data_IF_595976843082
#
_entry.id   IF_595976843082
#
_cell.length_a   1.000
_cell.length_b   1.000
_cell.length_c   1.000
_cell.angle_alpha   90.00
_cell.angle_beta   90.00
_cell.angle_gamma   90.00
#
_symmetry.space_group_name_H-M   'P 1'
#
loop_
_entity.id
_entity.type
_entity.pdbx_description
1 polymer ?
#
# COMPACT_ATOMS: atom_id res chain seq x y z
N UNK A 1 23.01 14.91 -6.00
CA UNK A 1 23.17 14.16 -6.81
C UNK A 1 23.93 13.30 -6.63
N UNK A 2 23.80 11.93 -5.74
CA UNK A 2 25.23 11.40 -6.01
C UNK A 2 26.21 10.73 -7.19
N UNK A 3 25.71 11.24 -8.41
CA UNK A 3 26.61 10.42 -9.24
C UNK A 3 26.57 8.79 -9.23
N UNK A 4 27.96 8.45 -9.66
CA UNK A 4 28.13 6.95 -9.52
C UNK A 4 28.03 6.73 -8.73
N UNK A 5 28.29 7.11 -7.34
CA UNK A 5 28.18 6.69 -6.36
C UNK A 5 27.17 5.61 -5.42
N UNK A 6 26.07 6.33 -6.16
CA UNK A 6 24.63 5.64 -5.58
C UNK A 6 23.92 4.99 -7.04
N UNK A 7 23.41 3.41 -7.28
CA UNK A 7 23.12 3.33 -7.86
C UNK A 7 21.79 2.03 -7.46
N UNK A 8 20.35 2.35 -8.04
CA UNK A 8 19.58 1.52 -8.14
C UNK A 8 19.32 0.82 -9.03
N UNK A 9 19.67 -0.69 -8.93
CA UNK A 9 19.10 -1.74 -10.21
C UNK A 9 17.16 -2.27 -10.59
N UNK A 10 16.70 -1.55 -11.32
CA UNK A 10 15.32 -1.80 -11.14
C UNK A 10 15.14 -3.25 -12.03
N UNK A 11 14.41 -3.97 -10.92
CA UNK A 11 14.10 -4.86 -11.39
C UNK A 11 12.40 -5.25 -11.98
N UNK A 12 12.11 -5.34 -12.46
CA UNK A 12 10.39 -5.57 -12.92
C UNK A 12 9.67 -6.60 -11.55
N UNK A 13 8.47 -6.61 -11.74
CA UNK A 13 7.59 -7.50 -10.87
C UNK A 13 8.27 -8.79 -10.86
N UNK A 14 7.73 -10.06 -10.15
CA UNK A 14 8.28 -11.29 -10.31
C UNK A 14 9.65 -11.53 -10.88
N UNK A 15 10.71 -10.89 -10.74
CA UNK A 15 12.36 -11.05 -11.23
C UNK A 15 13.16 -11.66 -10.39
N UNK A 16 12.62 -11.05 -8.56
CA UNK A 16 13.23 -11.83 -7.61
C UNK A 16 12.67 -12.88 -7.28
N UNK A 17 11.14 -12.12 -6.33
CA UNK A 17 10.30 -12.70 -5.37
C UNK A 17 8.65 -12.64 -6.16
N UNK A 18 7.94 -13.11 -5.73
CA UNK A 18 6.62 -12.95 -6.05
C UNK A 18 6.46 -11.27 -5.51
N UNK A 19 5.34 -10.74 -6.05
CA UNK A 19 4.67 -9.40 -5.27
C UNK A 19 4.58 -9.46 -4.04
N UNK A 20 3.49 -10.81 -3.10
CA UNK A 20 2.81 -10.71 -2.12
C UNK A 20 3.71 -10.85 -1.17
N UNK A 21 5.34 -11.40 -1.55
CA UNK A 21 6.68 -11.24 -0.84
C UNK A 21 7.68 -10.34 -0.98
N UNK A 22 7.58 -9.38 -1.38
CA UNK A 22 8.41 -7.98 -1.74
C UNK A 22 9.16 -7.68 -0.18
N UNK A 23 7.83 -7.31 0.58
CA UNK A 23 7.82 -6.82 1.85
C UNK A 23 9.02 -7.78 2.59
N UNK A 24 8.72 -9.40 2.76
CA UNK A 24 9.43 -9.86 3.58
C UNK A 24 11.49 -10.61 2.80
N UNK A 25 11.26 -9.94 1.37
CA UNK A 25 12.25 -10.32 0.85
C UNK A 25 13.30 -9.04 1.21
N UNK A 26 12.42 -7.64 1.36
CA UNK A 26 13.38 -6.62 2.12
C UNK A 26 13.93 -6.73 3.55
N UNK A 27 12.26 -7.28 4.24
CA UNK A 27 12.98 -7.42 6.11
C UNK A 27 13.93 -8.28 5.85
N UNK A 28 13.98 -9.30 5.16
CA UNK A 28 14.88 -10.70 5.13
C UNK A 28 16.41 -10.14 4.00
N UNK A 29 16.87 -9.00 3.79
CA UNK A 29 18.03 -8.52 2.99
C UNK A 29 18.03 -8.97 2.04
N UNK A 30 16.83 -9.89 1.08
CA UNK A 30 17.05 -10.53 0.11
C UNK A 30 17.04 -9.24 -1.22
N UNK A 31 16.27 -8.09 -1.01
CA UNK A 31 16.27 -7.16 -1.76
C UNK A 31 16.32 -5.76 -0.90
N UNK A 32 17.46 -4.77 -1.22
CA UNK A 32 17.67 -3.95 -0.53
C UNK A 32 16.40 -2.96 -0.23
N UNK A 33 15.51 -3.10 -1.50
CA UNK A 33 14.37 -1.80 -1.31
C UNK A 33 13.17 -3.05 -2.60
N UNK A 34 11.91 -2.06 -2.06
CA UNK A 34 10.67 -2.50 -2.87
C UNK A 34 9.84 -1.16 -3.12
N UNK A 35 9.33 -1.02 -3.99
CA UNK A 35 8.36 0.32 -4.33
C UNK A 35 7.03 -0.73 -4.37
N UNK A 36 6.34 -0.32 -3.11
CA UNK A 36 4.85 -0.80 -2.88
C UNK A 36 3.94 -0.21 -2.24
N UNK A 37 2.57 -0.53 -2.02
CA UNK A 37 1.60 0.04 -1.40
C UNK A 37 1.19 -0.83 0.18
N UNK A 38 1.14 -0.25 1.16
CA UNK A 38 1.28 -0.82 2.08
C UNK A 38 -0.13 -1.64 2.35
N UNK A 39 -1.27 -1.20 1.80
CA UNK A 39 -2.78 -1.80 1.89
C UNK A 39 -2.18 -3.56 1.38
N UNK A 40 -1.22 -3.98 0.48
CA UNK A 40 -0.92 -5.03 0.04
C UNK A 40 -0.89 -6.25 1.26
N UNK A 41 -0.43 -5.51 2.64
CA UNK A 41 0.05 -6.55 3.80
C UNK A 41 -0.94 -6.35 4.53
N UNK A 42 -2.50 -6.26 4.08
CA UNK A 42 -3.57 -6.57 4.75
C UNK A 42 -3.86 -7.86 5.78
N UNK A 43 -3.13 -9.11 4.47
CA UNK A 43 -3.04 -10.52 5.46
C UNK A 43 -2.08 -10.22 6.94
N UNK A 44 -1.12 -9.48 7.04
CA UNK A 44 0.12 -9.69 8.29
C UNK A 44 -1.15 -8.67 9.20
N UNK A 45 -1.65 -7.56 8.72
CA UNK A 45 -1.66 -6.56 9.52
C UNK A 45 -2.94 -5.66 8.62
N UNK A 46 -4.31 -5.79 9.70
CA UNK A 46 -5.38 -4.73 8.79
C UNK A 46 -5.39 -3.65 8.57
N UNK A 47 -4.17 -3.01 9.97
CA UNK A 47 -3.84 -1.47 10.13
C UNK A 47 -3.24 -1.17 8.79
N UNK A 48 -2.37 -1.62 8.21
CA UNK A 48 -1.63 -1.73 7.15
C UNK A 48 -2.24 -0.63 5.87
N UNK A 49 -3.85 -1.05 5.96
CA UNK A 49 -4.35 -0.77 5.03
C UNK A 49 -5.10 0.76 4.87
N UNK A 50 -4.96 1.50 6.38
CA UNK A 50 -5.38 2.62 6.97
C UNK A 50 -3.93 3.35 5.92
N UNK A 51 -2.85 2.73 5.43
CA UNK A 51 -1.62 3.71 4.61
C UNK A 51 -2.30 3.34 3.20
N UNK A 52 -2.99 3.05 2.67
CA UNK A 52 -2.76 2.85 1.16
C UNK A 52 -4.49 2.60 0.54
N UNK A 53 -5.25 2.12 1.62
CA UNK A 53 -6.44 2.32 0.77
C UNK A 53 -7.20 2.23 1.91
N UNK A 54 -7.72 3.28 2.81
CA UNK A 54 -7.96 3.57 3.99
C UNK A 54 -9.44 4.67 3.33
N UNK A 55 -10.43 4.16 4.19
CA UNK A 55 -11.65 4.84 3.77
C UNK A 55 -10.97 6.47 4.53
N UNK A 56 -10.87 7.56 3.65
CA UNK A 56 -10.41 8.70 3.51
C UNK A 56 -11.20 9.59 4.15
N UNK A 57 -12.51 9.31 4.55
CA UNK A 57 -13.57 10.16 4.81
C UNK A 57 -13.40 11.74 4.18
N UNK A 58 -12.99 11.99 2.81
CA UNK A 58 -13.35 13.23 2.17
C UNK A 58 -11.94 13.78 2.16
N UNK A 59 -10.78 13.36 2.60
CA UNK A 59 -9.25 13.74 2.61
C UNK A 59 -8.94 13.22 1.00
N UNK A 60 -8.48 14.37 0.21
CA UNK A 60 -7.76 13.98 -0.47
C UNK A 60 -6.49 13.59 -0.73
N UNK A 61 -5.78 12.56 -1.64
CA UNK A 61 -4.80 12.67 -1.35
C UNK A 61 -3.37 12.99 -1.07
N UNK A 62 -3.57 14.57 -1.31
CA UNK A 62 -2.78 14.98 -0.66
C UNK A 62 -2.39 15.52 1.21
N UNK A 63 -3.52 15.56 0.94
CA UNK A 63 -3.69 15.67 2.43
C UNK A 63 -3.59 14.27 3.31
N UNK A 64 -3.69 13.65 3.24
CA UNK A 64 -3.48 12.19 3.38
C UNK A 64 -1.84 11.81 3.45
N UNK A 65 -1.23 12.21 2.53
CA UNK A 65 0.34 12.55 2.36
C UNK A 65 0.49 13.33 3.27
N UNK A 66 0.10 14.79 3.39
CA UNK A 66 0.79 15.55 4.53
C UNK A 66 0.59 14.98 5.89
N UNK A 67 -0.45 14.53 6.11
CA UNK A 67 -0.77 13.65 7.45
C UNK A 67 0.61 12.97 7.63
N UNK A 68 0.59 12.51 6.59
CA UNK A 68 2.32 10.96 6.68
C UNK A 68 3.19 11.84 7.01
N UNK A 69 3.68 13.14 6.61
CA UNK A 69 5.29 13.70 6.43
C UNK A 69 4.74 14.75 8.01
N UNK A 70 4.02 14.88 8.50
CA UNK A 70 3.96 16.36 9.59
C UNK A 70 2.56 16.06 10.49
N UNK A 71 1.88 14.81 10.03
CA UNK A 71 0.72 14.78 11.14
C UNK A 71 0.98 13.69 12.19
N UNK A 72 2.04 12.81 12.27
CA UNK A 72 2.45 11.60 12.84
C UNK A 72 1.96 10.18 12.31
N UNK A 73 1.61 10.78 11.02
CA UNK A 73 1.12 9.10 10.17
C UNK A 73 2.42 8.44 9.71
N UNK A 74 3.17 8.88 9.45
CA UNK A 74 4.97 7.90 9.59
C UNK A 74 5.24 7.22 11.19
N UNK A 75 4.56 8.33 11.91
CA UNK A 75 4.86 7.62 13.23
C UNK A 75 4.15 6.46 13.16
N UNK A 76 3.04 6.53 13.07
CA UNK A 76 2.32 5.28 13.42
C UNK A 76 2.36 4.31 12.43
N UNK A 77 2.86 4.31 11.12
CA UNK A 77 3.58 3.69 10.56
C UNK A 77 4.63 2.26 10.96
N UNK A 78 5.80 3.45 11.03
CA UNK A 78 6.49 2.82 11.97
C UNK A 78 6.49 2.09 13.10
N UNK A 79 5.72 2.19 14.08
CA UNK A 79 4.81 1.94 15.17
C UNK A 79 4.57 0.34 15.01
N UNK A 80 3.87 0.48 13.74
CA UNK A 80 3.09 -0.97 13.09
C UNK A 80 3.99 -1.72 12.53
N UNK A 81 5.30 -1.41 12.04
CA UNK A 81 6.44 -1.96 11.32
C UNK A 81 7.12 -2.83 12.54
N UNK A 82 7.43 -1.99 13.96
CA UNK A 82 8.02 -2.38 15.23
C UNK A 82 6.72 -3.57 15.60
N UNK A 83 6.09 -3.13 15.46
CA UNK A 83 4.90 -4.50 16.36
C UNK A 83 4.77 -5.70 15.37
N UNK A 84 5.13 -5.81 14.20
CA UNK A 84 5.01 -6.74 13.28
C UNK A 84 6.69 -7.27 13.39
N UNK A 85 8.01 -6.65 13.66
CA UNK A 85 8.98 -7.28 13.82
C UNK A 85 9.67 -7.15 12.72
N UNK A 86 9.73 -5.70 11.85
CA UNK A 86 10.00 -6.03 10.55
C UNK A 86 11.06 -5.01 10.32
N UNK A 87 11.95 -5.06 10.34
CA UNK A 87 13.71 -4.62 9.73
C UNK A 87 13.34 -3.85 7.92
N UNK A 88 12.30 -2.34 8.47
CA UNK A 88 12.13 -2.01 6.97
C UNK A 88 11.94 -0.74 7.55
N UNK A 89 12.58 0.29 7.06
CA UNK A 89 12.46 1.87 6.67
C UNK A 89 11.88 2.27 5.58
N UNK A 90 10.34 2.59 5.66
CA UNK A 90 9.45 3.32 4.89
C UNK A 90 9.73 4.49 4.25
N UNK A 91 9.84 5.01 2.78
CA UNK A 91 9.91 5.97 2.22
C UNK A 91 8.53 6.82 1.55
N UNK A 92 7.33 7.00 2.48
CA UNK A 92 5.96 7.47 2.23
C UNK A 92 6.53 8.54 0.97
N UNK A 93 5.22 8.14 -0.19
CA UNK A 93 5.70 9.58 -1.17
C UNK A 93 4.20 8.98 -2.39
N UNK A 94 4.39 9.79 -3.55
CA UNK A 94 3.52 9.85 -4.21
C UNK A 94 1.95 9.53 -3.80
N UNK A 95 1.43 11.37 -3.82
CA UNK A 95 0.02 11.07 -3.14
C UNK A 95 -1.07 10.56 -4.42
N UNK A 96 -1.91 9.16 -4.43
CA UNK A 96 -2.56 8.29 -4.88
C UNK A 96 -3.82 8.92 -4.89
N UNK A 97 -4.53 9.55 -5.58
CA UNK A 97 -5.50 10.52 -5.90
C UNK A 97 -7.12 9.49 -5.61
N UNK A 98 -7.81 9.55 -5.57
CA UNK A 98 -9.18 8.56 -5.98
C UNK A 98 -9.14 8.24 -6.61
N UNK A 99 -9.32 6.42 -6.62
CA UNK A 99 -9.55 5.34 -7.59
C UNK A 99 -11.12 5.32 -7.67
N UNK A 100 -11.33 5.26 -9.38
CA UNK A 100 -12.65 4.20 -9.84
C UNK A 100 -12.94 3.13 -8.67
N UNK A 101 -13.90 2.77 -8.54
CA UNK A 101 -14.58 1.65 -8.15
C UNK A 101 -14.27 0.56 -9.03
N UNK A 102 -13.73 0.11 -9.89
CA UNK A 102 -13.51 -0.81 -10.61
C UNK A 102 -14.09 -0.91 -12.54
N UNK A 103 -14.17 -2.08 -13.06
CA UNK A 103 -14.96 -2.08 -14.10
C UNK A 103 -15.86 -3.18 -14.00
N UNK A 104 -16.87 -3.23 -14.60
CA UNK A 104 -17.38 -4.08 -14.24
C UNK A 104 -18.42 -4.32 -15.33
N UNK A 105 -19.06 -5.67 -15.62
CA UNK A 105 -19.86 -6.06 -16.97
C UNK A 105 -20.67 -5.26 -17.35
N UNK A 106 -21.47 -4.94 -15.99
CA UNK A 106 -23.07 -4.56 -16.17
C UNK A 106 -22.68 -3.28 -15.29
N UNK A 107 -23.50 -2.35 -15.25
CA UNK A 107 -23.72 -1.02 -14.85
C UNK A 107 -24.59 -0.98 -13.23
N UNK A 108 -23.54 -0.57 -12.32
CA UNK A 108 -24.14 -0.75 -10.86
C UNK A 108 -24.82 0.85 -10.59
N UNK A 109 -26.54 0.64 -10.35
CA UNK A 109 -26.82 1.83 -10.36
C UNK A 109 -27.17 1.88 -8.77
N UNK A 110 -27.40 0.45 -7.98
CA UNK A 110 -27.71 0.56 -6.28
C UNK A 110 -26.86 -0.41 -5.98
N UNK A 111 -26.65 -0.41 -4.48
CA UNK A 111 -26.03 -1.03 -3.52
C UNK A 111 -26.29 -2.24 -3.48
N UNK A 112 -27.44 -2.73 -3.56
CA UNK A 112 -27.75 -4.07 -3.44
C UNK A 112 -26.93 -4.45 -4.85
N UNK A 113 -26.77 -4.57 -5.81
CA UNK A 113 -26.20 -4.86 -7.40
C UNK A 113 -24.46 -5.56 -6.34
N UNK A 114 -24.16 -4.79 -5.22
CA UNK A 114 -23.00 -5.52 -4.83
C UNK A 114 -22.85 -6.47 -3.76
N UNK A 115 -24.24 -6.69 -3.68
CA UNK A 115 -24.46 -8.05 -3.07
C UNK A 115 -23.64 -9.75 -3.22
N UNK A 116 -23.00 -10.08 -2.98
CA UNK A 116 -22.37 -11.50 -3.59
C UNK A 116 -21.06 -10.87 -4.73
N UNK A 117 -21.54 -9.93 -5.50
CA UNK A 117 -20.67 -9.66 -6.41
C UNK A 117 -18.99 -10.13 -6.32
N UNK A 118 -18.41 -10.54 -6.87
CA UNK A 118 -17.42 -11.05 -7.42
C UNK A 118 -15.97 -10.51 -7.99
N UNK A 119 -15.54 -9.18 -7.51
CA UNK A 119 -14.50 -8.65 -8.00
C UNK A 119 -13.71 -8.44 -7.29
N UNK A 120 -12.37 -7.77 -8.22
CA UNK A 120 -11.08 -7.53 -7.62
C UNK A 120 -11.10 -6.54 -7.01
N UNK A 121 -10.60 -6.66 -5.54
CA UNK A 121 -10.14 -5.55 -4.85
C UNK A 121 -8.63 -5.58 -3.51
N UNK A 122 -8.67 -4.27 -3.07
CA UNK A 122 -7.04 -4.77 -2.19
C UNK A 122 -7.43 -3.97 -0.99
N UNK A 123 -6.71 -4.91 0.10
CA UNK A 123 -7.17 -4.20 1.48
C UNK A 123 -8.56 -4.45 2.40
N UNK A 124 -8.99 -2.99 2.89
CA UNK A 124 -10.39 -3.11 3.90
C UNK A 124 -11.11 -3.79 2.96
N UNK A 125 -11.40 -3.10 1.56
CA UNK A 125 -12.59 -3.85 0.50
C UNK A 125 -12.77 -4.88 0.18
N UNK A 126 -11.48 -5.58 0.77
CA UNK A 126 -11.99 -7.16 0.49
C UNK A 126 -11.97 -7.97 1.53
N UNK A 127 -12.47 -7.71 2.58
CA UNK A 127 -12.90 -8.29 3.65
C UNK A 127 -14.46 -8.00 4.14
N UNK A 128 -14.79 -7.40 3.02
CA UNK A 128 -16.27 -6.64 2.95
C UNK A 128 -17.35 -7.14 2.03
#
# INVERSE_FOLDING_TARGET
>A
MAGDLFKIDLLAVNAVVKTSQMQDAVHRGVLDACHYVPAYWYSKSKAASLFGTGPCFGWSSQEMLCWCHYGGGMELLNELFDSLGLNIVSFFNSAMPAQPMGWFKEEIKDASQMDGLKYRTVGLAADV
#
